data_IF_702154763068
#
_entry.id   IF_702154763068
#
_cell.length_a   1.000
_cell.length_b   1.000
_cell.length_c   1.000
_cell.angle_alpha   90.00
_cell.angle_beta   90.00
_cell.angle_gamma   90.00
#
_symmetry.space_group_name_H-M   'P 1'
#
loop_
_entity.id
_entity.type
_entity.pdbx_description
1 polymer ?
#
# COMPACT_ATOMS: atom_id res chain seq x y z
N UNK A 1 19.54 33.41 26.19
CA UNK A 1 19.12 33.28 24.98
C UNK A 1 19.32 32.10 24.95
N UNK A 2 18.68 31.21 25.18
CA UNK A 2 18.61 29.44 25.35
C UNK A 2 18.40 28.94 23.94
N UNK A 3 18.60 28.09 22.83
CA UNK A 3 18.28 27.55 21.53
C UNK A 3 17.50 26.40 22.19
N UNK A 4 15.93 26.29 21.45
CA UNK A 4 15.39 25.38 21.32
C UNK A 4 15.80 25.13 19.50
N UNK A 5 16.78 24.03 19.00
CA UNK A 5 16.67 24.12 17.74
C UNK A 5 15.16 22.51 17.98
N UNK A 6 14.11 22.41 17.86
CA UNK A 6 13.54 21.58 17.80
C UNK A 6 14.05 20.89 16.57
N UNK A 7 14.63 19.32 16.75
CA UNK A 7 14.67 18.46 15.65
C UNK A 7 13.69 18.58 14.91
N UNK A 8 13.47 18.52 13.75
CA UNK A 8 12.55 18.85 12.67
C UNK A 8 12.28 16.98 12.09
N UNK A 9 11.49 16.14 12.85
CA UNK A 9 11.78 14.50 12.56
C UNK A 9 11.00 14.84 10.96
N UNK A 10 11.99 14.20 9.79
CA UNK A 10 11.58 13.95 8.65
C UNK A 10 10.25 13.63 8.09
N UNK A 11 9.18 14.25 7.58
CA UNK A 11 8.03 13.59 7.82
C UNK A 11 7.54 12.46 7.33
N UNK A 12 8.40 11.48 6.72
CA UNK A 12 8.47 9.94 6.89
C UNK A 12 9.04 8.94 8.11
N UNK A 13 9.45 9.80 8.96
CA UNK A 13 9.79 9.08 10.37
C UNK A 13 8.72 9.96 11.49
N UNK A 14 8.13 10.18 11.07
CA UNK A 14 6.88 11.22 12.34
C UNK A 14 6.03 9.55 12.32
N UNK A 15 5.74 9.69 13.67
CA UNK A 15 4.73 8.45 14.01
C UNK A 15 3.55 8.78 13.97
N UNK A 16 3.18 10.18 13.58
CA UNK A 16 1.51 10.61 13.67
C UNK A 16 1.52 9.79 12.68
N UNK A 17 -0.17 9.08 12.43
CA UNK A 17 -0.82 8.84 11.16
C UNK A 17 -1.47 9.86 10.42
N UNK A 18 -1.08 10.04 9.18
CA UNK A 18 -1.71 10.94 7.97
C UNK A 18 -3.45 10.50 7.37
N UNK A 19 -3.19 9.11 7.32
CA UNK A 19 -4.12 8.54 6.84
C UNK A 19 -4.61 7.39 7.74
N UNK A 20 -6.25 6.84 7.07
CA UNK A 20 -6.96 5.95 8.02
C UNK A 20 -6.13 4.79 7.72
N UNK A 21 -5.22 4.47 6.42
CA UNK A 21 -4.62 2.80 6.23
C UNK A 21 -3.73 3.30 7.54
N UNK A 22 -2.56 4.03 7.62
CA UNK A 22 -1.89 4.24 8.70
C UNK A 22 -2.37 3.99 10.04
N UNK A 23 -3.28 4.27 10.57
CA UNK A 23 -3.57 4.38 11.67
C UNK A 23 -4.17 2.70 12.25
N UNK A 24 -4.58 1.70 10.87
CA UNK A 24 -4.90 0.69 11.23
C UNK A 24 -3.16 0.31 10.65
N UNK A 25 -2.42 0.17 10.14
CA UNK A 25 -1.08 0.01 10.04
C UNK A 25 -0.39 0.23 11.64
N UNK A 26 -0.49 1.37 12.05
CA UNK A 26 -0.04 1.38 13.58
C UNK A 26 -0.58 0.45 14.59
N UNK A 27 -2.17 0.68 15.17
CA UNK A 27 -2.66 -0.29 15.53
C UNK A 27 -2.25 -1.97 15.22
N UNK A 28 -2.45 -1.99 14.04
CA UNK A 28 -1.59 -3.55 13.95
C UNK A 28 -0.34 -4.01 14.47
N UNK A 29 0.41 -2.90 13.96
CA UNK A 29 1.83 -3.27 14.75
C UNK A 29 2.22 -3.01 16.01
N UNK A 30 1.32 -2.87 16.74
CA UNK A 30 1.19 -2.33 18.07
C UNK A 30 0.50 -3.39 18.94
N UNK A 31 -0.50 -4.48 18.66
CA UNK A 31 -1.24 -5.62 18.68
C UNK A 31 -2.60 -5.30 19.03
N UNK A 32 -2.88 -3.74 18.56
CA UNK A 32 -4.03 -3.34 19.62
C UNK A 32 -5.14 -3.25 18.37
N UNK A 33 -5.13 -3.68 17.23
CA UNK A 33 -5.90 -3.67 16.34
C UNK A 33 -7.52 -4.83 16.45
N UNK A 34 -7.98 -4.32 14.85
CA UNK A 34 -9.00 -5.28 15.05
C UNK A 34 -8.24 -7.05 15.28
N UNK A 35 -9.49 -7.68 15.54
CA UNK A 35 -9.10 -9.36 15.72
C UNK A 35 -8.70 -9.68 14.58
N UNK A 36 -9.19 -9.11 13.39
CA UNK A 36 -8.93 -9.55 12.33
C UNK A 36 -7.17 -9.21 11.64
N UNK A 37 -6.13 -10.26 11.26
CA UNK A 37 -5.20 -9.86 11.17
C UNK A 37 -5.07 -9.35 9.46
N UNK A 38 -5.91 -9.77 8.97
CA UNK A 38 -6.24 -9.25 7.46
C UNK A 38 -6.60 -7.68 7.77
N UNK A 39 -7.13 -6.84 8.47
CA UNK A 39 -7.81 -5.72 8.25
C UNK A 39 -6.50 -4.59 7.81
N UNK A 40 -5.05 -4.50 7.87
CA UNK A 40 -4.23 -3.81 7.07
C UNK A 40 -4.76 -4.26 5.55
N UNK A 41 -4.74 -5.38 5.06
CA UNK A 41 -4.47 -5.71 3.56
C UNK A 41 -5.71 -4.85 3.05
N UNK A 42 -6.90 -4.98 3.57
CA UNK A 42 -8.20 -5.15 3.39
C UNK A 42 -8.44 -3.11 3.55
N UNK A 43 -8.02 -2.28 4.82
CA UNK A 43 -7.98 -1.02 4.58
C UNK A 43 -7.14 -0.35 3.43
N UNK A 44 -5.77 -1.35 2.71
CA UNK A 44 -5.31 -0.61 2.00
C UNK A 44 -5.77 -1.08 0.55
N UNK A 45 -6.44 -2.52 0.29
CA UNK A 45 -7.12 -2.58 -0.90
C UNK A 45 -8.29 -1.35 -1.35
N UNK A 46 -8.66 -0.48 -0.37
CA UNK A 46 -9.64 0.04 -0.16
C UNK A 46 -9.42 1.91 -0.18
N UNK A 47 -7.93 1.85 -0.35
CA UNK A 47 -6.92 3.54 0.20
C UNK A 47 -6.55 3.73 -1.55
N UNK A 48 -6.55 4.95 -1.30
CA UNK A 48 -5.90 5.54 -2.13
C UNK A 48 -4.34 5.53 -2.14
N UNK A 49 -3.23 4.76 -2.96
CA UNK A 49 -2.12 5.00 -2.80
C UNK A 49 -1.05 5.63 -3.64
N UNK A 50 0.09 6.73 -3.08
CA UNK A 50 1.12 6.74 -4.63
C UNK A 50 2.18 6.32 -5.09
N UNK A 51 2.49 6.38 -6.10
CA UNK A 51 3.55 5.62 -6.81
C UNK A 51 3.75 6.38 -7.04
N UNK A 52 4.98 6.13 -6.91
CA UNK A 52 6.60 6.88 -8.19
C UNK A 52 7.19 6.43 -9.40
N UNK A 53 6.93 6.93 -10.64
CA UNK A 53 6.82 6.49 -11.90
C UNK A 53 8.31 7.35 -12.44
N UNK A 54 9.14 6.51 -12.92
CA UNK A 54 10.29 7.07 -13.67
C UNK A 54 9.67 8.07 -15.14
N UNK A 55 10.45 9.50 -15.23
CA UNK A 55 9.93 9.80 -16.73
C UNK A 55 10.16 8.60 -17.97
N UNK A 56 8.98 8.49 -18.36
CA UNK A 56 8.90 7.42 -19.32
C UNK A 56 10.12 7.95 -20.77
N UNK A 57 10.24 6.83 -20.98
CA UNK A 57 11.51 7.24 -22.40
C UNK A 57 10.57 7.33 -23.61
N UNK A 58 10.99 8.32 -24.44
CA UNK A 58 10.61 9.28 -25.08
C UNK A 58 9.89 8.54 -26.64
N UNK A 59 8.49 8.12 -26.66
CA UNK A 59 7.29 7.23 -27.27
C UNK A 59 6.95 6.20 -26.54
N UNK A 60 7.06 6.02 -25.49
CA UNK A 60 5.94 5.00 -24.39
C UNK A 60 5.27 5.93 -23.76
N UNK A 61 3.87 6.08 -24.25
CA UNK A 61 3.02 6.81 -23.31
C UNK A 61 2.05 5.94 -22.56
N UNK A 62 1.85 4.46 -22.80
CA UNK A 62 0.56 3.97 -22.52
C UNK A 62 0.77 3.33 -21.37
N UNK A 63 1.59 3.25 -20.69
CA UNK A 63 2.05 1.99 -19.52
C UNK A 63 3.01 3.05 -18.75
N UNK A 64 2.54 3.01 -17.18
CA UNK A 64 3.30 3.98 -16.32
C UNK A 64 4.46 2.27 -15.28
N UNK A 65 5.40 2.31 -15.31
CA UNK A 65 6.14 1.56 -14.59
C UNK A 65 6.53 1.88 -13.44
N UNK A 66 6.29 1.51 -12.39
CA UNK A 66 6.35 1.54 -10.97
C UNK A 66 7.41 1.47 -10.84
N UNK A 67 8.44 2.79 -9.45
CA UNK A 67 9.48 2.10 -9.19
C UNK A 67 9.68 0.93 -8.24
N UNK A 68 10.71 -0.07 -9.06
CA UNK A 68 10.87 -1.17 -8.22
C UNK A 68 11.94 -0.93 -7.51
N UNK A 69 11.93 -1.61 -6.24
CA UNK A 69 13.11 -1.79 -4.99
C UNK A 69 13.52 -3.07 -4.84
N UNK A 70 14.93 -3.91 -4.41
CA UNK A 70 14.99 -4.73 -3.41
C UNK A 70 14.57 -4.68 -2.48
N UNK A 71 14.10 -5.21 -1.22
CA UNK A 71 13.70 -5.33 0.05
C UNK A 71 14.95 -6.40 0.47
N UNK A 72 15.01 -6.36 1.97
CA UNK A 72 16.34 -6.89 2.47
C UNK A 72 16.61 -8.41 2.00
N UNK A 73 15.89 -8.96 1.96
CA UNK A 73 15.91 -10.12 0.93
C UNK A 73 16.30 -9.98 -0.44
N UNK A 74 16.41 -9.10 -1.11
CA UNK A 74 16.74 -9.16 -2.08
C UNK A 74 15.64 -9.40 -3.29
N UNK A 75 14.53 -9.70 -3.14
CA UNK A 75 13.36 -9.89 -3.80
C UNK A 75 13.11 -8.58 -4.22
N UNK A 76 12.53 -8.39 -5.25
CA UNK A 76 11.88 -6.98 -6.17
C UNK A 76 10.40 -6.66 -5.33
N UNK A 77 10.17 -5.06 -5.00
CA UNK A 77 9.04 -4.98 -4.77
C UNK A 77 8.60 -3.45 -5.28
N UNK A 78 7.41 -3.52 -4.99
CA UNK A 78 6.94 -2.12 -5.88
C UNK A 78 6.51 -1.08 -4.61
N UNK A 79 7.54 0.47 -4.75
CA UNK A 79 7.16 0.89 -3.39
C UNK A 79 6.16 1.79 -3.60
N UNK A 80 5.49 2.10 -2.95
CA UNK A 80 4.05 2.74 -2.39
C UNK A 80 3.55 3.46 -1.55
N UNK A 81 3.39 4.48 -1.13
CA UNK A 81 3.16 5.33 -0.18
C UNK A 81 1.52 5.54 0.35
N UNK A 82 1.37 5.94 1.32
CA UNK A 82 0.13 5.99 1.78
C UNK A 82 0.14 7.82 1.57
N UNK A 83 0.62 8.67 1.75
CA UNK A 83 0.52 10.03 1.70
C UNK A 83 1.63 10.68 1.14
N UNK A 84 1.37 11.61 0.11
CA UNK A 84 2.77 11.98 -0.29
C UNK A 84 3.77 12.98 0.55
N UNK A 85 3.44 13.20 1.82
CA UNK A 85 4.21 13.62 3.10
C UNK A 85 4.86 12.16 2.88
N UNK A 86 4.81 11.11 3.11
CA UNK A 86 5.59 9.90 3.08
C UNK A 86 6.72 9.69 2.16
N UNK A 87 6.98 10.67 1.37
CA UNK A 87 7.51 10.63 -0.05
C UNK A 87 8.56 10.43 0.55
N UNK A 88 10.56 9.70 0.56
CA UNK A 88 11.20 10.38 0.94
C UNK A 88 12.03 11.17 -0.30
N UNK A 89 12.76 12.04 0.03
CA UNK A 89 13.19 13.14 -1.26
C UNK A 89 14.32 12.47 -2.19
N UNK A 90 15.13 11.56 -1.93
CA UNK A 90 16.18 10.54 -2.36
C UNK A 90 15.42 10.01 -3.35
N UNK A 91 13.89 9.18 -3.59
CA UNK A 91 13.14 8.79 -4.58
C UNK A 91 12.81 9.18 -5.60
N UNK A 92 12.38 10.50 -4.76
CA UNK A 92 12.01 11.59 -6.37
C UNK A 92 13.38 11.36 -7.32
N UNK A 93 14.64 11.59 -6.83
CA UNK A 93 15.60 11.75 -7.84
C UNK A 93 15.42 10.50 -8.74
N UNK A 94 15.19 9.58 -8.78
CA UNK A 94 15.24 8.30 -9.57
C UNK A 94 13.91 8.22 -10.53
N UNK A 95 12.68 8.63 -9.64
CA UNK A 95 11.52 8.51 -10.01
C UNK A 95 10.55 10.05 -9.29
N UNK A 96 10.48 10.95 -10.46
CA UNK A 96 10.04 12.06 -9.99
C UNK A 96 8.60 12.15 -10.02
N UNK A 97 8.16 11.76 -10.99
CA UNK A 97 6.70 11.46 -11.22
C UNK A 97 5.72 10.67 -10.08
N UNK A 98 4.56 11.61 -9.45
CA UNK A 98 3.92 10.75 -8.62
C UNK A 98 2.65 10.92 -9.22
N UNK A 99 2.18 9.51 -9.16
CA UNK A 99 0.55 8.98 -9.70
C UNK A 99 -0.48 8.44 -8.27
N UNK A 100 -1.44 8.89 -8.06
CA UNK A 100 -2.21 7.93 -7.84
C UNK A 100 -2.97 6.79 -7.91
N UNK A 101 -3.17 5.84 -6.66
CA UNK A 101 -4.23 4.76 -7.53
C UNK A 101 -4.80 3.64 -6.27
N UNK A 102 -6.13 3.48 -6.36
CA UNK A 102 -6.49 2.46 -5.95
C UNK A 102 -5.31 1.19 -5.39
N UNK A 103 -5.35 1.07 -4.21
CA UNK A 103 -4.59 -0.42 -3.74
C UNK A 103 -4.66 -1.45 -4.17
N UNK A 104 -6.14 -1.81 -4.36
CA UNK A 104 -6.57 -3.40 -5.33
C UNK A 104 -6.28 -3.20 -6.79
N UNK A 105 -6.62 -1.91 -7.23
CA UNK A 105 -6.02 -1.48 -8.86
C UNK A 105 -4.59 -2.04 -8.60
N UNK A 106 -3.88 -1.41 -8.06
CA UNK A 106 -2.26 -1.81 -8.08
C UNK A 106 -1.75 -2.89 -8.18
N UNK A 107 -2.51 -3.74 -6.74
CA UNK A 107 -2.37 -5.45 -6.37
C UNK A 107 -2.53 -5.87 -8.20
N UNK A 108 -3.57 -5.92 -8.48
CA UNK A 108 -3.92 -6.85 -10.11
C UNK A 108 -3.14 -6.12 -11.07
N UNK A 109 -2.77 -5.15 -11.10
CA UNK A 109 -1.41 -4.88 -12.33
C UNK A 109 -0.25 -5.12 -11.59
N UNK A 110 0.04 -5.12 -10.10
CA UNK A 110 1.48 -5.98 -10.39
C UNK A 110 1.69 -7.60 -10.44
N UNK A 111 0.83 -8.10 -10.42
CA UNK A 111 0.88 -9.36 -10.65
C UNK A 111 1.39 -10.34 -9.30
N UNK A 112 1.71 -11.05 -10.01
CA UNK A 112 2.49 -12.15 -8.91
C UNK A 112 3.83 -12.33 -9.17
N UNK A 113 4.39 -11.54 -9.61
CA UNK A 113 5.61 -11.67 -9.53
C UNK A 113 6.70 -10.87 -8.97
N UNK A 114 5.87 -9.41 -8.52
CA UNK A 114 6.76 -8.60 -7.69
C UNK A 114 6.10 -8.72 -6.17
N UNK A 115 6.45 -7.89 -5.19
CA UNK A 115 6.06 -8.05 -3.75
C UNK A 115 5.60 -6.42 -3.59
N UNK A 116 5.33 -5.73 -2.56
CA UNK A 116 4.53 -4.16 -2.36
C UNK A 116 5.68 -4.02 -0.97
N UNK A 117 6.00 -2.80 -0.93
CA UNK A 117 6.16 -2.12 0.15
C UNK A 117 5.75 -0.90 0.27
N UNK A 118 4.93 -0.45 1.39
CA UNK A 118 4.80 0.76 1.71
C UNK A 118 5.45 1.81 2.73
N UNK A 119 5.49 2.93 2.06
CA UNK A 119 6.56 3.78 2.69
C UNK A 119 7.56 3.21 3.24
N UNK A 120 8.72 2.51 2.05
CA UNK A 120 9.71 2.23 2.65
C UNK A 120 10.85 2.87 3.61
N UNK A 121 11.24 2.53 4.49
CA UNK A 121 12.00 3.37 5.72
C UNK A 121 10.97 4.18 6.33
N UNK A 122 9.81 3.67 6.62
CA UNK A 122 9.26 5.08 7.65
C UNK A 122 8.71 4.20 8.64
N UNK A 123 7.86 5.04 9.78
CA UNK A 123 7.37 4.83 10.76
C UNK A 123 6.26 3.81 10.37
N UNK A 124 5.31 4.35 9.31
CA UNK A 124 4.42 2.88 9.45
C UNK A 124 4.80 2.04 7.36
N UNK A 125 5.97 1.44 8.08
CA UNK A 125 6.86 0.72 6.93
C UNK A 125 5.69 -1.06 6.84
N UNK A 126 5.09 -1.11 5.79
CA UNK A 126 4.37 -2.31 5.63
C UNK A 126 5.06 -3.34 4.13
N UNK A 127 5.06 -4.46 4.15
CA UNK A 127 5.83 -5.41 3.13
C UNK A 127 4.31 -6.36 2.91
N UNK A 128 3.72 -6.58 1.44
CA UNK A 128 3.64 -7.90 1.22
C UNK A 128 4.67 -8.78 0.03
N UNK A 129 5.34 -9.65 0.94
CA UNK A 129 5.81 -10.91 -0.23
C UNK A 129 5.21 -11.02 -1.64
N UNK A 130 5.84 -11.08 -2.55
CA UNK A 130 5.14 -11.73 -3.78
C UNK A 130 3.83 -12.68 -3.50
N UNK A 131 4.49 -14.38 -2.50
CA UNK A 131 3.54 -15.05 -2.42
C UNK A 131 2.35 -14.72 -1.22
N UNK A 132 2.29 -13.67 0.05
CA UNK A 132 0.91 -13.13 0.03
C UNK A 132 0.59 -11.76 -0.64
N UNK A 133 1.15 -11.10 -1.89
CA UNK A 133 0.25 -10.66 -3.09
C UNK A 133 -0.63 -11.63 -3.72
N UNK A 134 -0.04 -12.30 -4.24
CA UNK A 134 -0.83 -14.16 -4.75
C UNK A 134 -1.64 -14.11 -3.88
N UNK A 135 -1.48 -14.76 -2.66
CA UNK A 135 -3.03 -14.95 -1.35
C UNK A 135 -3.81 -14.24 -1.79
N UNK A 136 -3.76 -12.75 -2.08
CA UNK A 136 -4.72 -11.95 -1.25
C UNK A 136 -4.97 -11.57 -3.16
N UNK A 137 -4.64 -12.12 -4.15
CA UNK A 137 -5.02 -12.28 -5.39
C UNK A 137 -5.40 -12.91 -6.04
N UNK A 138 -5.61 -14.30 -4.96
CA UNK A 138 -6.92 -15.47 -4.95
C UNK A 138 -8.08 -15.25 -4.30
N UNK A 139 -7.62 -14.31 -3.02
CA UNK A 139 -9.14 -14.63 -1.93
C UNK A 139 -9.52 -13.36 -2.08
N UNK A 140 -9.18 -12.60 -2.64
CA UNK A 140 -9.92 -11.28 -3.07
C UNK A 140 -10.25 -11.03 -4.86
N UNK A 141 -10.81 -11.66 -5.11
CA UNK A 141 -11.80 -11.12 -6.23
C UNK A 141 -12.66 -9.76 -6.30
N UNK A 142 -12.52 -8.86 -7.05
CA UNK A 142 -13.75 -7.86 -7.29
C UNK A 142 -14.90 -8.79 -7.24
N UNK A 143 -15.69 -8.38 -6.65
CA UNK A 143 -17.58 -8.98 -6.39
C UNK A 143 -17.98 -9.05 -7.72
N UNK A 144 -18.10 -9.74 -8.84
CA UNK A 144 -18.86 -9.76 -10.14
C UNK A 144 -20.15 -9.01 -9.99
N UNK A 145 -20.03 -8.31 -10.76
CA UNK A 145 -21.99 -7.41 -10.75
C UNK A 145 -22.44 -8.80 -11.10
N UNK A 146 -23.78 -9.77 -9.76
CA UNK A 146 -24.53 -10.11 -9.92
C UNK A 146 -24.29 -11.17 -8.58
N UNK A 147 -23.41 -11.20 -8.26
CA UNK A 147 -23.09 -12.12 -7.00
C UNK A 147 -23.80 -11.76 -5.73
N UNK A 148 -25.18 -12.25 -5.69
CA UNK A 148 -25.46 -11.91 -4.45
C UNK A 148 -25.39 -12.99 -3.04
N UNK A 149 -25.14 -12.69 -2.10
CA UNK A 149 -24.36 -13.45 -0.91
C UNK A 149 -26.26 -14.24 -0.54
N UNK A 150 -25.57 -15.88 -0.92
CA UNK A 150 -26.49 -16.72 -0.96
C UNK A 150 -27.49 -16.63 0.57
N UNK A 151 -28.91 -16.19 0.64
CA UNK A 151 -29.49 -16.36 1.35
C UNK A 151 -30.24 -17.36 1.47
N UNK A 152 -30.03 -18.41 2.76
CA UNK A 152 -30.58 -19.48 2.67
C UNK A 152 -32.32 -19.34 2.53
N UNK A 153 -32.57 -20.32 2.16
CA UNK A 153 -34.12 -20.60 1.87
C UNK A 153 -34.66 -20.69 3.42
N UNK A 154 -35.25 -19.30 3.88
CA UNK A 154 -36.09 -19.41 5.20
C UNK A 154 -37.29 -20.66 5.07
N UNK A 155 -37.17 -21.31 6.25
CA UNK A 155 -37.96 -22.18 6.57
C UNK A 155 -39.55 -22.02 6.13
N UNK A 156 -39.94 -22.87 5.32
CA UNK A 156 -41.49 -22.82 5.13
C UNK A 156 -41.91 -22.99 6.49
N UNK A 157 -43.13 -22.07 6.44
CA UNK A 157 -43.89 -22.24 7.77
C UNK A 157 -45.28 -23.53 7.38
N UNK A 158 -45.73 -23.62 8.82
CA UNK A 158 -46.45 -24.74 9.04
C UNK A 158 -47.97 -25.12 7.81
#
# INVERSE_FOLDING_TARGET
MSAHGGEHVPAHLDPTPLTRLEEVLDSAARGQGEEDPMAPILEFLNSLVCLLVPEPAAGETDTVEPLVLNNADGNPVVAAFTHRARIRPDFLEFAPTVVETQGALLLQNLGTELGLVLNPGSAFGFELSTEHVAAVLRDFRPAEPGEHPDVPPGPAGE
#
